data_IF_208163364584
#
_entry.id   IF_208163364584
#
_cell.length_a   1.000
_cell.length_b   1.000
_cell.length_c   1.000
_cell.angle_alpha   90.00
_cell.angle_beta   90.00
_cell.angle_gamma   90.00
#
_symmetry.space_group_name_H-M   'P 1'
#
loop_
_entity.id
_entity.type
_entity.pdbx_description
1 polymer ?
#
# COMPACT_ATOMS: atom_id res chain seq x y z
N UNK A 1 -12.54 10.95 20.66
CA UNK A 1 -11.33 10.40 20.11
C UNK A 1 -11.60 8.68 19.47
N UNK A 2 -11.61 8.75 18.34
CA UNK A 2 -11.53 7.32 17.84
C UNK A 2 -10.26 6.72 16.98
N UNK A 3 -9.67 5.59 17.30
CA UNK A 3 -8.47 5.36 16.76
C UNK A 3 -9.01 3.95 15.21
N UNK A 4 -8.79 4.90 14.34
CA UNK A 4 -8.81 4.43 12.92
C UNK A 4 -8.02 3.75 12.70
N UNK A 5 -6.92 3.74 12.83
CA UNK A 5 -5.56 3.37 11.92
C UNK A 5 -5.26 1.57 12.72
N UNK A 6 -5.20 0.79 12.21
CA UNK A 6 -4.73 -0.70 12.88
C UNK A 6 -3.52 -0.55 13.20
N UNK A 7 -3.17 -0.89 14.74
CA UNK A 7 -1.52 -1.42 15.16
C UNK A 7 -1.79 -1.86 16.30
N UNK A 8 -0.69 -2.33 16.56
CA UNK A 8 -0.57 -3.39 18.12
C UNK A 8 0.17 -2.23 18.73
N UNK A 9 -0.47 -3.08 20.30
CA UNK A 9 -0.12 -2.45 21.92
C UNK A 9 1.31 -2.00 22.27
N UNK A 10 2.13 -2.92 21.62
CA UNK A 10 3.94 -3.17 22.12
C UNK A 10 4.85 -3.16 20.49
N UNK A 11 5.87 -3.05 20.78
CA UNK A 11 6.98 -3.06 19.80
C UNK A 11 7.11 -4.81 19.75
N UNK A 12 6.99 -5.43 20.49
CA UNK A 12 7.44 -7.15 20.60
C UNK A 12 6.34 -7.07 19.67
N UNK A 13 5.09 -7.24 19.16
CA UNK A 13 4.59 -7.44 18.54
C UNK A 13 4.47 -7.02 17.18
N UNK A 14 5.09 -5.60 17.33
CA UNK A 14 5.59 -5.54 15.67
C UNK A 14 6.64 -6.13 14.94
N UNK A 15 7.56 -6.51 15.77
CA UNK A 15 8.88 -7.11 15.57
C UNK A 15 7.81 -8.22 15.16
N UNK A 16 7.35 -9.24 15.28
CA UNK A 16 6.85 -10.37 14.97
C UNK A 16 5.82 -10.60 14.09
N UNK A 17 5.69 -9.30 13.91
CA UNK A 17 3.74 -9.24 12.55
C UNK A 17 4.97 -9.32 11.33
N UNK A 18 3.70 -9.84 10.40
CA UNK A 18 3.96 -10.09 8.98
C UNK A 18 3.37 -9.81 8.32
N UNK A 19 2.24 -8.98 8.71
CA UNK A 19 1.05 -8.15 8.24
C UNK A 19 1.52 -6.51 7.79
N UNK A 20 2.91 -6.22 7.70
CA UNK A 20 3.39 -4.79 7.30
C UNK A 20 2.15 -3.70 7.93
N UNK A 21 1.89 -3.42 8.84
CA UNK A 21 0.86 -3.15 9.90
C UNK A 21 1.27 -1.38 10.14
N UNK A 22 1.05 -0.49 8.97
CA UNK A 22 1.83 0.87 9.28
C UNK A 22 2.96 1.10 8.60
N UNK A 23 3.15 -0.25 8.16
CA UNK A 23 5.06 -0.02 7.56
C UNK A 23 5.34 0.94 6.33
N UNK A 24 6.25 1.59 6.06
CA UNK A 24 6.94 2.10 4.89
C UNK A 24 7.60 0.71 4.05
N UNK A 25 6.73 0.39 2.84
CA UNK A 25 7.08 -0.90 1.93
C UNK A 25 8.08 -0.27 1.21
N UNK A 26 9.22 -1.02 0.60
CA UNK A 26 10.07 -0.68 -0.17
C UNK A 26 11.36 -1.69 -0.42
N UNK A 27 12.17 -1.61 -1.21
CA UNK A 27 12.39 -0.76 -2.29
C UNK A 27 11.07 -0.44 -3.23
N UNK A 28 10.35 -2.05 -3.82
CA UNK A 28 9.11 -1.80 -4.73
C UNK A 28 8.18 -2.74 -4.16
N UNK A 29 7.00 -2.16 -2.84
CA UNK A 29 5.92 -2.94 -3.20
C UNK A 29 5.11 -3.19 -3.69
N UNK A 30 4.43 -4.08 -3.40
CA UNK A 30 4.23 -5.52 -4.06
C UNK A 30 4.89 -6.55 -4.75
N UNK A 31 4.12 -7.11 -5.64
CA UNK A 31 5.29 -8.27 -6.38
C UNK A 31 5.87 -8.10 -7.90
N UNK A 32 7.10 -8.76 -7.52
CA UNK A 32 7.95 -8.93 -8.87
C UNK A 32 7.97 -10.77 -8.96
N UNK A 33 7.36 -10.65 -10.65
CA UNK A 33 7.07 -12.01 -10.88
C UNK A 33 8.69 -12.92 -10.96
N UNK A 34 8.78 -14.25 -10.73
CA UNK A 34 10.09 -14.46 -10.68
C UNK A 34 11.04 -14.45 -10.01
N UNK A 35 10.48 -13.13 -8.68
CA UNK A 35 11.66 -12.40 -7.69
C UNK A 35 13.22 -11.97 -8.73
N UNK A 36 12.79 -11.78 -10.11
CA UNK A 36 13.65 -10.90 -10.72
C UNK A 36 13.28 -9.98 -11.75
N UNK A 37 14.09 -8.81 -11.85
CA UNK A 37 14.00 -8.37 -13.33
C UNK A 37 14.98 -8.05 -14.30
N UNK A 38 14.69 -7.35 -15.27
CA UNK A 38 15.73 -7.04 -16.52
C UNK A 38 15.63 -5.36 -16.13
N UNK A 39 17.41 -4.79 -16.37
CA UNK A 39 17.64 -3.25 -16.10
C UNK A 39 18.61 -3.14 -17.29
N UNK A 40 18.54 -2.60 -17.96
CA UNK A 40 19.73 -1.69 -18.73
C UNK A 40 20.73 -3.10 -19.30
N UNK A 41 19.67 -4.45 -19.63
CA UNK A 41 20.00 -5.31 -20.27
C UNK A 41 21.01 -6.50 -18.99
N UNK A 42 21.06 -6.05 -17.72
CA UNK A 42 21.14 -7.03 -16.89
C UNK A 42 20.02 -7.81 -15.64
N UNK A 43 20.53 -8.68 -16.05
CA UNK A 43 19.23 -9.88 -15.22
C UNK A 43 19.37 -9.54 -13.61
N UNK A 44 19.04 -9.34 -12.91
CA UNK A 44 18.78 -8.81 -10.94
C UNK A 44 17.95 -9.63 -10.68
N UNK A 45 18.50 -11.23 -10.09
CA UNK A 45 17.91 -11.76 -9.09
C UNK A 45 17.48 -11.36 -7.69
N UNK A 46 15.99 -11.20 -7.41
CA UNK A 46 15.63 -10.82 -5.92
C UNK A 46 15.40 -12.18 -5.07
N UNK A 47 15.04 -11.69 -3.97
CA UNK A 47 14.94 -12.81 -2.46
C UNK A 47 13.82 -13.17 -2.67
N UNK A 48 13.17 -14.74 -3.14
CA UNK A 48 12.22 -15.26 -3.01
C UNK A 48 11.78 -15.54 -1.67
N UNK A 49 10.53 -14.75 -1.38
CA UNK A 49 9.78 -14.54 -0.24
C UNK A 49 8.41 -14.91 -0.42
N UNK A 50 7.51 -14.68 -1.50
CA UNK A 50 6.11 -15.01 -1.88
C UNK A 50 6.47 -16.31 -2.91
N UNK A 51 6.50 -17.18 -2.28
CA UNK A 51 6.96 -18.40 -3.37
C UNK A 51 7.56 -18.30 -4.11
N UNK A 52 7.20 -18.49 -5.53
CA UNK A 52 8.81 -18.08 -6.43
C UNK A 52 8.65 -16.46 -6.77
N UNK A 53 7.62 -15.26 -6.27
CA UNK A 53 8.01 -14.31 -6.62
C UNK A 53 8.80 -13.41 -5.31
N UNK A 54 9.00 -12.15 -5.81
CA UNK A 54 9.50 -11.63 -4.91
C UNK A 54 8.44 -10.17 -3.89
N UNK A 55 8.31 -10.41 -2.77
CA UNK A 55 6.99 -8.94 -2.25
C UNK A 55 7.62 -8.19 -1.77
N UNK A 56 7.09 -6.94 -1.78
CA UNK A 56 7.34 -6.00 -0.42
C UNK A 56 8.68 -5.58 -0.14
N UNK A 57 9.56 -5.50 -1.04
CA UNK A 57 10.85 -5.47 -0.88
C UNK A 57 12.21 -6.92 0.06
N UNK A 58 11.35 -7.93 -0.04
CA UNK A 58 11.90 -9.52 -0.18
C UNK A 58 11.99 -9.69 1.15
N UNK A 59 13.00 -10.35 2.01
CA UNK A 59 13.44 -10.73 2.62
C UNK A 59 13.16 -10.33 3.94
N UNK A 60 14.00 -9.03 3.83
CA UNK A 60 14.14 -8.01 4.85
C UNK A 60 14.05 -6.62 3.96
N UNK A 61 12.89 -5.89 4.06
CA UNK A 61 12.36 -5.04 3.24
C UNK A 61 12.87 -4.03 4.50
N UNK A 62 11.96 -2.93 3.43
CA UNK A 62 12.00 -1.36 4.25
C UNK A 62 11.39 -1.38 5.80
N UNK A 63 10.24 -2.20 5.64
CA UNK A 63 9.35 -2.58 6.81
C UNK A 63 10.57 -3.22 8.15
N UNK A 64 11.66 -3.66 8.01
CA UNK A 64 12.12 -4.40 8.59
C UNK A 64 13.48 -3.85 9.08
N UNK A 65 13.57 -2.31 8.86
CA UNK A 65 14.75 -2.07 9.46
C UNK A 65 14.84 -0.44 9.89
N UNK A 66 15.32 -0.39 11.66
CA UNK A 66 15.37 1.36 12.08
C UNK A 66 15.57 2.26 11.54
N UNK A 67 14.84 2.96 11.10
CA UNK A 67 15.14 4.37 10.42
C UNK A 67 15.41 5.44 11.06
N UNK A 68 16.64 6.21 10.67
CA UNK A 68 16.58 7.36 11.42
C UNK A 68 15.39 8.58 11.48
N UNK A 69 15.73 8.67 12.37
CA UNK A 69 14.18 9.78 12.50
C UNK A 69 14.71 10.96 12.88
N UNK A 70 14.30 12.26 12.86
CA UNK A 70 14.59 13.79 12.16
C UNK A 70 12.79 14.73 13.37
N UNK A 71 12.67 15.52 14.37
CA UNK A 71 12.01 15.46 14.66
C UNK A 71 11.72 16.72 13.98
N UNK A 72 10.47 17.40 13.80
CA UNK A 72 10.27 18.55 12.63
C UNK A 72 8.81 19.05 13.54
N UNK A 73 8.17 20.85 13.60
CA UNK A 73 7.27 21.16 13.90
C UNK A 73 5.94 20.58 14.10
N UNK A 74 5.71 19.78 12.99
CA UNK A 74 4.51 19.18 12.77
C UNK A 74 4.72 17.84 12.33
N UNK A 75 5.85 17.24 12.69
CA UNK A 75 5.57 15.80 12.03
C UNK A 75 6.86 15.14 12.17
N UNK A 76 7.82 13.93 11.47
CA UNK A 76 8.68 13.06 11.58
C UNK A 76 9.20 12.92 10.02
N UNK A 77 9.99 12.87 9.96
CA UNK A 77 11.44 12.35 8.74
C UNK A 77 11.83 11.41 9.09
N UNK A 78 11.74 10.02 8.50
CA UNK A 78 12.60 8.80 8.46
C UNK A 78 13.54 8.95 7.36
N UNK A 79 14.55 8.64 7.85
CA UNK A 79 15.73 8.48 6.64
C UNK A 79 15.91 7.17 6.93
N UNK A 80 16.77 6.96 5.70
CA UNK A 80 17.67 5.40 5.33
C UNK A 80 18.44 5.07 4.42
N UNK A 81 19.31 4.95 4.40
CA UNK A 81 20.50 4.42 3.26
C UNK A 81 20.55 2.73 2.90
N UNK A 82 20.00 2.53 1.84
CA UNK A 82 19.88 1.02 1.67
C UNK A 82 21.09 0.75 0.53
N UNK A 83 22.01 0.03 1.12
CA UNK A 83 23.42 -0.20 -0.05
C UNK A 83 22.66 -0.72 -1.39
N UNK A 84 23.87 -0.53 -2.52
CA UNK A 84 23.77 -1.76 -3.30
C UNK A 84 23.98 -2.67 -3.28
N UNK A 85 22.71 -3.36 -3.82
CA UNK A 85 23.01 -5.22 -3.51
C UNK A 85 21.84 -5.48 -2.41
N UNK A 86 21.24 -4.35 -1.93
CA UNK A 86 20.40 -4.94 -0.67
C UNK A 86 18.81 -5.42 -1.44
N UNK A 87 18.70 -6.65 -0.59
CA UNK A 87 17.73 -8.10 -1.44
C UNK A 87 17.45 -8.21 -3.00
N UNK A 88 18.66 -7.47 -3.55
CA UNK A 88 18.87 -8.10 -5.13
C UNK A 88 18.78 -6.71 -6.07
N UNK A 89 18.60 -5.87 -5.24
CA UNK A 89 18.53 -4.26 -5.90
C UNK A 89 19.82 -3.60 -6.35
N UNK A 90 20.09 -3.25 -7.78
CA UNK A 90 21.32 -2.36 -7.77
C UNK A 90 21.36 -1.04 -7.18
N UNK A 91 22.49 -0.42 -6.99
CA UNK A 91 22.34 1.56 -7.01
C UNK A 91 22.00 1.38 -5.12
N UNK A 92 23.34 2.25 -4.49
CA UNK A 92 22.77 2.75 -3.31
C UNK A 92 21.75 3.78 -3.15
N UNK A 93 20.79 3.50 -2.48
CA UNK A 93 19.43 4.35 -2.44
C UNK A 93 19.25 5.01 -1.47
N UNK A 94 19.14 5.97 -1.01
CA UNK A 94 18.91 7.10 -0.26
C UNK A 94 17.32 7.09 -0.04
N UNK A 95 16.86 6.81 0.55
CA UNK A 95 14.80 6.69 1.03
C UNK A 95 14.67 7.88 2.29
N UNK A 96 13.85 8.83 1.97
CA UNK A 96 13.26 9.19 3.12
C UNK A 96 11.57 9.30 2.95
N UNK A 97 10.74 8.93 4.06
CA UNK A 97 9.25 9.46 4.16
C UNK A 97 9.38 10.23 5.42
N UNK A 98 8.28 11.75 4.86
CA UNK A 98 8.32 12.60 5.86
C UNK A 98 6.39 12.54 6.19
N UNK A 99 6.42 12.32 7.50
CA UNK A 99 5.15 12.42 8.15
C UNK A 99 4.92 13.76 8.28
N UNK A 100 3.90 14.48 8.22
CA UNK A 100 2.96 15.54 8.81
C UNK A 100 1.62 15.47 9.19
N UNK A 101 1.66 16.33 10.10
CA UNK A 101 -0.08 15.89 10.78
C UNK A 101 -0.44 17.61 11.23
N UNK A 102 -1.75 17.90 10.05
CA UNK A 102 -2.35 19.28 10.64
C UNK A 102 -3.41 19.25 10.29
N UNK A 103 -3.81 19.45 11.40
CA UNK A 103 -5.30 19.49 12.25
C UNK A 103 -6.23 17.85 11.61
N UNK A 104 -6.79 17.14 11.24
CA UNK A 104 -7.58 16.38 10.76
C UNK A 104 -6.64 15.50 9.60
N UNK A 105 -5.68 16.10 8.96
CA UNK A 105 -5.08 15.61 8.09
C UNK A 105 -3.55 14.73 8.57
N UNK A 106 -3.20 14.08 7.83
CA UNK A 106 -2.16 13.53 7.39
C UNK A 106 -1.54 13.28 6.52
N UNK A 107 -0.21 14.00 5.78
CA UNK A 107 0.34 13.89 4.95
C UNK A 107 1.87 12.86 4.56
N UNK A 108 2.07 12.16 3.82
CA UNK A 108 3.05 11.55 3.61
C UNK A 108 4.04 11.82 2.40
N UNK A 109 5.21 12.52 2.46
CA UNK A 109 5.66 12.58 1.67
C UNK A 109 6.98 11.98 1.47
N UNK A 110 7.32 10.81 0.12
CA UNK A 110 8.35 10.08 -0.17
C UNK A 110 9.49 11.05 -0.84
N UNK A 111 10.49 10.63 -1.06
CA UNK A 111 11.75 11.11 -1.52
C UNK A 111 12.52 9.56 -1.63
N UNK A 112 13.11 9.99 -2.88
CA UNK A 112 14.41 8.92 -3.11
C UNK A 112 14.97 9.11 -4.02
N UNK A 113 16.58 9.00 -3.72
CA UNK A 113 17.56 9.25 -4.88
C UNK A 113 18.65 7.70 -4.90
N UNK A 114 19.19 7.16 -5.48
CA UNK A 114 20.07 6.13 -6.08
C UNK A 114 21.51 6.86 -6.85
N UNK A 115 22.11 6.33 -6.64
CA UNK A 115 23.93 6.51 -7.50
C UNK A 115 23.82 5.93 -9.17
N UNK A 116 23.01 5.00 -9.02
CA UNK A 116 22.35 4.36 -10.82
C UNK A 116 21.07 3.92 -10.62
N UNK A 117 20.77 3.83 -11.82
CA UNK A 117 19.16 3.19 -12.26
C UNK A 117 19.34 1.87 -10.97
N UNK A 118 17.77 1.95 -10.79
CA UNK A 118 17.02 0.82 -10.02
C UNK A 118 15.57 0.75 -9.49
N UNK A 119 15.08 -0.03 -9.40
CA UNK A 119 13.47 0.25 -9.05
C UNK A 119 13.00 0.83 -7.84
N UNK A 120 12.06 1.75 -8.16
CA UNK A 120 11.59 2.37 -6.56
C UNK A 120 10.25 2.31 -6.36
N UNK A 121 9.67 1.94 -6.06
CA UNK A 121 8.05 2.15 -5.82
C UNK A 121 7.66 1.86 -4.21
N UNK A 122 7.47 3.64 -3.11
CA UNK A 122 7.58 3.21 -2.11
C UNK A 122 6.29 3.55 -1.66
N UNK A 123 5.22 2.61 -0.49
CA UNK A 123 3.79 2.90 0.02
C UNK A 123 4.11 2.71 1.33
N UNK A 124 3.10 3.33 1.55
CA UNK A 124 2.63 3.29 3.36
C UNK A 124 1.61 2.13 3.95
N UNK A 125 1.91 0.93 4.48
CA UNK A 125 0.77 -0.03 4.56
C UNK A 125 -0.33 0.09 5.62
N UNK A 126 -0.20 1.23 5.36
CA UNK A 126 -1.40 1.31 6.86
C UNK A 126 -2.85 1.07 6.56
N UNK A 127 -3.43 0.28 7.58
CA UNK A 127 -5.13 -0.59 7.43
C UNK A 127 -5.57 0.71 8.07
N UNK A 128 -6.84 0.67 7.94
CA UNK A 128 -7.78 2.13 8.23
C UNK A 128 -9.06 0.82 8.72
N UNK A 129 -10.18 1.80 9.83
CA UNK A 129 -11.06 1.08 10.34
C UNK A 129 -11.87 2.13 10.93
N UNK A 130 -12.86 3.25 10.06
CA UNK A 130 -13.09 4.06 10.55
C UNK A 130 -14.29 4.20 11.36
N UNK A 131 -14.86 2.61 12.18
CA UNK A 131 -15.42 2.55 13.02
C UNK A 131 -15.00 2.40 14.49
N UNK A 132 -13.21 2.50 14.30
CA UNK A 132 -12.19 1.79 15.36
C UNK A 132 -12.32 1.01 16.21
N UNK A 133 -13.16 -0.48 15.32
CA UNK A 133 -13.13 -2.20 15.88
C UNK A 133 -13.97 -2.51 14.75
N UNK A 134 -14.23 -3.77 14.97
CA UNK A 134 -15.16 -5.07 14.45
C UNK A 134 -14.84 -4.90 12.63
N UNK A 135 -15.50 -5.57 12.39
CA UNK A 135 -15.91 -5.39 10.56
C UNK A 135 -15.72 -4.05 10.20
N UNK A 136 -15.07 -4.02 8.88
CA UNK A 136 -15.16 -2.68 8.16
C UNK A 136 -15.86 -2.63 7.26
N UNK A 137 -16.83 -4.08 6.63
CA UNK A 137 -17.15 -4.81 5.38
C UNK A 137 -18.40 -3.77 4.91
N UNK A 138 -18.95 -2.93 6.36
CA UNK A 138 -19.92 -1.62 6.10
C UNK A 138 -19.34 -0.92 5.68
N UNK A 139 -18.47 -0.20 5.82
CA UNK A 139 -18.04 0.75 4.82
C UNK A 139 -18.34 1.15 3.79
N UNK A 140 -18.63 2.44 3.45
CA UNK A 140 -18.87 2.54 1.84
C UNK A 140 -17.82 3.60 1.51
N UNK A 141 -17.28 2.73 -0.33
CA UNK A 141 -15.83 3.30 -0.46
C UNK A 141 -16.54 3.72 -2.08
N UNK A 142 -15.94 4.80 -2.08
CA UNK A 142 -15.76 5.25 -3.65
C UNK A 142 -14.19 5.50 -4.11
N UNK A 143 -13.93 5.10 -5.19
CA UNK A 143 -12.26 4.79 -5.72
C UNK A 143 -13.09 5.88 -7.55
N UNK A 144 -11.78 6.72 -7.22
CA UNK A 144 -11.71 7.78 -8.70
C UNK A 144 -10.96 6.93 -9.53
N UNK A 145 -11.35 5.85 -10.13
CA UNK A 145 -10.54 5.18 -11.58
C UNK A 145 -11.34 4.31 -12.03
N UNK A 146 -10.94 4.00 -13.42
CA UNK A 146 -11.97 3.67 -14.73
C UNK A 146 -11.43 2.01 -14.86
N UNK A 147 -9.97 1.55 -14.59
CA UNK A 147 -9.81 0.39 -14.49
C UNK A 147 -9.32 -0.01 -13.12
N UNK A 148 -8.93 -1.37 -12.65
CA UNK A 148 -8.11 -2.36 -12.04
C UNK A 148 -6.91 -2.95 -13.12
N UNK A 149 -5.90 -3.46 -12.33
CA UNK A 149 -4.62 -3.51 -13.03
C UNK A 149 -5.29 -5.87 -13.11
N UNK A 150 -5.51 -6.29 -14.10
CA UNK A 150 -5.56 -7.52 -14.23
C UNK A 150 -4.80 -8.27 -13.25
N UNK A 151 -4.96 -9.65 -12.69
CA UNK A 151 -3.86 -9.85 -12.54
C UNK A 151 -4.02 -11.62 -12.25
N UNK A 152 -2.80 -12.56 -12.24
CA UNK A 152 -2.78 -13.83 -11.99
C UNK A 152 -3.70 -14.34 -11.28
N UNK A 153 -3.97 -15.73 -10.93
CA UNK A 153 -4.06 -16.49 -9.81
C UNK A 153 -2.78 -16.07 -8.82
N UNK A 154 -2.10 -15.91 -9.13
CA UNK A 154 -0.56 -15.98 -8.25
C UNK A 154 -0.63 -14.45 -8.23
N UNK A 155 -1.38 -13.66 -8.20
CA UNK A 155 -1.42 -12.34 -7.95
C UNK A 155 -0.69 -11.17 -8.93
N UNK A 156 -0.21 -11.66 -9.31
CA UNK A 156 0.62 -11.04 -10.45
C UNK A 156 0.12 -10.33 -11.56
N UNK A 157 0.23 -8.99 -11.90
CA UNK A 157 -0.21 -7.68 -12.90
C UNK A 157 0.29 -8.76 -14.00
N UNK A 158 -1.18 -8.88 -15.29
CA UNK A 158 -0.92 -9.47 -16.67
C UNK A 158 -0.59 -8.35 -17.81
N UNK A 159 -0.10 -7.11 -17.02
CA UNK A 159 -0.29 -6.13 -18.07
C UNK A 159 -1.35 -4.85 -18.71
N UNK A 160 -2.71 -6.06 -18.54
CA UNK A 160 -3.90 -5.48 -18.74
C UNK A 160 -4.63 -4.41 -17.81
N UNK A 161 -5.36 -3.48 -18.44
CA UNK A 161 -5.78 -2.48 -17.82
C UNK A 161 -7.57 -3.00 -17.81
N UNK A 162 -8.07 -3.81 -16.85
CA UNK A 162 -9.41 -4.16 -17.13
C UNK A 162 -10.38 -2.94 -16.62
N UNK A 163 -11.42 -2.74 -17.54
CA UNK A 163 -12.20 -1.69 -16.72
C UNK A 163 -13.15 -2.11 -15.58
N UNK A 164 -13.30 -1.05 -14.36
CA UNK A 164 -14.27 -1.68 -13.23
C UNK A 164 -15.93 -1.42 -14.13
N UNK A 165 -16.18 -1.18 -15.08
CA UNK A 165 -17.17 -0.57 -15.16
C UNK A 165 -18.37 -2.03 -14.99
N UNK A 166 -19.84 -2.02 -14.55
CA UNK A 166 -20.29 -3.01 -14.25
C UNK A 166 -19.88 -4.61 -13.65
N UNK A 167 -18.33 -4.46 -13.27
CA UNK A 167 -17.78 -5.33 -11.92
C UNK A 167 -18.04 -4.98 -11.02
N UNK A 168 -17.65 -5.92 -9.89
CA UNK A 168 -17.45 -5.93 -8.61
C UNK A 168 -16.17 -4.85 -8.20
N UNK A 169 -16.10 -4.33 -8.60
CA UNK A 169 -14.53 -3.54 -8.45
C UNK A 169 -15.04 -1.94 -8.98
N UNK A 170 -16.45 -2.05 -9.24
CA UNK A 170 -17.06 -0.79 -10.14
C UNK A 170 -17.31 0.45 -8.39
N UNK A 171 -16.49 0.58 -8.16
CA UNK A 171 -16.44 1.83 -7.24
C UNK A 171 -16.64 3.62 -7.84
N UNK A 172 -16.99 3.33 -8.39
CA UNK A 172 -17.02 4.75 -9.02
C UNK A 172 -18.42 5.80 -8.57
N UNK A 173 -19.64 5.05 -8.02
CA UNK A 173 -20.21 5.87 -7.45
C UNK A 173 -20.06 5.30 -5.48
N UNK A 174 -20.11 6.06 -4.36
CA UNK A 174 -20.28 5.10 -3.06
C UNK A 174 -21.12 3.96 -2.78
N UNK A 175 -20.64 2.83 -2.49
CA UNK A 175 -21.28 1.47 -2.13
C UNK A 175 -20.36 1.05 -0.90
N UNK A 176 -21.21 0.78 -0.56
CA UNK A 176 -20.70 -0.41 1.03
C UNK A 176 -19.82 -1.61 0.35
N UNK A 177 -18.54 -1.96 0.83
CA UNK A 177 -17.29 -2.90 0.81
C UNK A 177 -18.26 -4.07 0.29
N UNK A 178 -19.32 -4.88 1.38
CA UNK A 178 -19.83 -5.88 1.24
C UNK A 178 -21.01 -6.25 0.20
N UNK A 179 -21.01 -5.60 -0.35
CA UNK A 179 -22.23 -5.01 -1.53
C UNK A 179 -21.78 -6.40 -2.68
N UNK A 180 -20.57 -6.36 -3.17
CA UNK A 180 -20.42 -7.63 -4.00
C UNK A 180 -19.21 -8.67 -3.87
N UNK A 181 -18.98 -8.44 -2.47
CA UNK A 181 -18.28 -9.70 -2.01
C UNK A 181 -19.21 -10.92 -1.47
N UNK A 182 -19.11 -12.34 -2.13
CA UNK A 182 -19.80 -13.14 -1.97
C UNK A 182 -19.35 -13.97 -0.61
N UNK A 183 -20.77 -14.37 0.10
CA UNK A 183 -20.85 -15.02 1.27
C UNK A 183 -20.61 -13.96 2.63
N UNK A 184 -20.67 -12.41 2.52
CA UNK A 184 -20.67 -11.70 3.00
C UNK A 184 -21.55 -11.53 4.67
N UNK A 185 -22.78 -12.56 4.93
CA UNK A 185 -23.75 -12.80 5.86
C UNK A 185 -22.89 -12.91 7.04
N UNK A 186 -22.90 -12.01 7.94
CA UNK A 186 -22.42 -11.65 9.27
C UNK A 186 -21.78 -12.75 9.98
N UNK A 187 -21.32 -14.17 9.67
CA UNK A 187 -20.46 -14.74 10.09
C UNK A 187 -19.34 -15.32 9.19
N UNK A 188 -19.31 -15.17 7.77
CA UNK A 188 -18.43 -15.71 7.09
C UNK A 188 -16.98 -14.96 7.05
N UNK A 189 -15.82 -15.52 7.78
CA UNK A 189 -14.54 -14.81 7.49
C UNK A 189 -13.59 -15.27 6.26
N UNK A 190 -14.62 -15.49 5.33
CA UNK A 190 -13.70 -15.99 3.87
C UNK A 190 -14.25 -15.28 3.44
N UNK A 191 -14.04 -13.95 2.98
CA UNK A 191 -14.24 -13.53 1.56
C UNK A 191 -12.82 -13.35 1.39
N UNK A 192 -12.46 -13.48 -0.19
CA UNK A 192 -11.48 -13.06 -1.18
C UNK A 192 -11.47 -11.38 -1.27
N UNK A 193 -11.93 -10.68 -0.60
CA UNK A 193 -11.93 -9.52 0.17
C UNK A 193 -11.56 -8.56 -1.38
N UNK A 194 -11.13 -7.37 -1.42
CA UNK A 194 -10.52 -6.56 -2.43
C UNK A 194 -8.86 -6.44 -2.25
N UNK A 195 -8.66 -7.42 -3.07
CA UNK A 195 -6.77 -6.93 -3.20
C UNK A 195 -6.53 -6.35 -4.07
N UNK A 196 -6.83 -5.18 -5.18
CA UNK A 196 -6.65 -5.05 -6.64
C UNK A 196 -6.25 -3.38 -6.29
N UNK A 197 -5.07 -3.38 -7.77
CA UNK A 197 -4.95 -2.11 -7.98
C UNK A 197 -5.78 -1.10 -8.96
N UNK A 198 -6.15 -0.42 -8.09
CA UNK A 198 -6.88 0.40 -9.19
C UNK A 198 -6.43 1.29 -9.43
N UNK A 199 -6.29 1.73 -10.99
CA UNK A 199 -5.41 2.73 -12.09
C UNK A 199 -6.74 3.82 -11.66
N UNK A 200 -5.80 5.32 -11.47
CA UNK A 200 -6.36 6.00 -10.92
C UNK A 200 -6.55 7.21 -11.87
N UNK A 201 -7.35 7.98 -12.00
CA UNK A 201 -7.93 8.86 -12.96
C UNK A 201 -6.68 10.27 -12.78
N UNK A 202 -6.82 10.73 -13.40
CA UNK A 202 -5.74 12.17 -13.53
C UNK A 202 -4.09 11.93 -13.33
N UNK A 203 -4.09 13.03 -12.78
CA UNK A 203 -2.35 13.49 -12.76
C UNK A 203 -2.36 14.46 -11.50
N UNK A 204 -0.84 14.72 -10.80
CA UNK A 204 -0.80 15.57 -10.08
C UNK A 204 -1.91 14.76 -8.42
N UNK A 205 -1.46 15.85 -7.62
CA UNK A 205 -2.02 15.58 -6.15
C UNK A 205 -3.80 16.19 -6.34
N UNK A 206 -4.41 14.76 -6.12
CA UNK A 206 -5.49 14.34 -6.49
C UNK A 206 -6.41 13.52 -5.61
N UNK A 207 -7.76 13.63 -5.41
CA UNK A 207 -8.47 12.72 -4.44
C UNK A 207 -8.55 11.22 -5.40
N UNK A 208 -8.53 10.62 -4.67
CA UNK A 208 -8.20 8.89 -5.35
C UNK A 208 -9.30 8.14 -4.94
N UNK A 209 -9.71 8.58 -3.62
CA UNK A 209 -10.63 7.96 -2.69
C UNK A 209 -11.45 8.44 -1.98
N UNK A 210 -12.54 8.02 -1.43
CA UNK A 210 -13.78 8.17 -0.23
C UNK A 210 -13.88 7.38 0.60
N UNK A 211 -13.63 7.16 1.74
CA UNK A 211 -13.96 6.16 2.47
C UNK A 211 -15.44 6.31 3.75
N UNK A 212 -16.13 6.13 3.71
CA UNK A 212 -16.94 6.33 5.23
C UNK A 212 -17.32 5.37 6.02
N UNK A 213 -17.29 5.65 7.36
CA UNK A 213 -17.55 4.40 8.41
C UNK A 213 -19.08 4.49 8.38
N UNK A 214 -19.51 3.43 8.28
CA UNK A 214 -21.16 3.33 8.43
C UNK A 214 -21.67 3.19 9.95
N UNK A 215 -21.12 3.01 10.78
CA UNK A 215 -21.63 3.16 11.91
C UNK A 215 -21.05 4.53 12.92
N UNK A 216 -19.68 5.08 12.61
CA UNK A 216 -18.84 6.23 13.06
C UNK A 216 -19.20 7.77 12.25
N UNK A 217 -19.93 7.38 11.20
CA UNK A 217 -20.13 8.19 10.44
C UNK A 217 -18.67 9.25 9.67
N UNK A 218 -17.69 8.88 10.53
CA UNK A 218 -16.57 9.36 9.54
C UNK A 218 -15.57 9.04 8.30
N UNK A 219 -15.69 9.96 7.79
CA UNK A 219 -14.99 10.51 6.66
C UNK A 219 -13.49 10.68 6.41
N UNK A 220 -12.66 9.35 5.68
CA UNK A 220 -11.67 10.03 5.23
C UNK A 220 -11.57 10.12 3.52
N UNK A 221 -11.08 11.13 3.26
CA UNK A 221 -10.21 11.31 1.72
C UNK A 221 -9.35 11.34 1.74
N UNK A 222 -8.69 10.51 0.79
CA UNK A 222 -7.49 10.01 0.68
C UNK A 222 -7.13 10.75 -0.86
N UNK A 223 -6.03 11.34 -0.81
CA UNK A 223 -5.45 12.24 -1.93
C UNK A 223 -3.83 11.43 -1.87
N UNK A 224 -3.59 11.49 -3.47
CA UNK A 224 -2.36 10.93 -3.83
C UNK A 224 -1.73 11.36 -5.11
N UNK A 225 -0.71 11.74 -5.40
CA UNK A 225 0.09 11.99 -6.69
C UNK A 225 0.55 10.43 -7.62
N UNK A 226 0.39 9.19 -6.84
CA UNK A 226 0.82 7.64 -7.89
C UNK A 226 -0.36 7.51 -8.64
N UNK A 227 0.12 6.98 -9.56
CA UNK A 227 -0.80 6.24 -10.52
C UNK A 227 -2.07 5.74 -10.41
N UNK A 228 -1.62 4.69 -9.16
CA UNK A 228 -2.27 3.60 -8.31
C UNK A 228 -2.91 3.53 -7.38
N UNK A 229 -3.59 2.75 -6.86
CA UNK A 229 -4.16 2.34 -5.33
C UNK A 229 -4.84 0.99 -5.27
N UNK A 230 -3.46 0.34 -3.84
CA UNK A 230 -4.04 -1.20 -3.79
C UNK A 230 -5.17 -0.67 -2.82
#
# INVERSE_FOLDING_TARGET
WVDVVLGYDSLAEYEQNDGYLGAVVGRVCNRIAGAEFELDGNRYPLYQNDGVNHLHGGKRGFDKYVWAVEELPDGLRLTRTSPDGEEGYPGTMRASVTYRVDGVSLRLDYEAESDRDTLCNLTNHSYFNLNGGGSALGHTLQVFADAVTERTPGLIPTGVLAPVAGTKFDFSAPKPLCRDLPGTDAGSLHTDGYDDNFCLSGTGLREAAVLTGDRSGIIMTVLTTTPGMQ
#
